data_IF_106436409852
#
_entry.id   IF_106436409852
#
_cell.length_a   1.000
_cell.length_b   1.000
_cell.length_c   1.000
_cell.angle_alpha   90.00
_cell.angle_beta   90.00
_cell.angle_gamma   90.00
#
_symmetry.space_group_name_H-M   'P 1'
#
loop_
_entity.id
_entity.type
_entity.pdbx_description
1 polymer ?
#
# COMPACT_ATOMS: atom_id res chain seq x y z
N UNK A 1 -10.49 19.91 -33.22
CA UNK A 1 -10.04 18.67 -32.11
C UNK A 1 -9.64 17.68 -32.65
N UNK A 2 -7.97 17.50 -32.79
CA UNK A 2 -7.30 16.45 -33.55
C UNK A 2 -7.13 15.09 -32.46
N UNK A 3 -7.68 14.07 -33.11
CA UNK A 3 -7.94 12.88 -31.91
C UNK A 3 -6.17 12.82 -31.34
N UNK A 4 -6.25 11.77 -30.33
CA UNK A 4 -5.02 11.68 -29.78
C UNK A 4 -3.96 10.56 -30.43
N UNK A 5 -2.60 10.98 -30.73
CA UNK A 5 -1.92 10.36 -31.20
C UNK A 5 -1.60 8.72 -30.94
N UNK A 6 -1.50 7.99 -32.13
CA UNK A 6 -0.85 6.81 -31.48
C UNK A 6 0.04 6.01 -30.45
N UNK A 7 0.93 6.96 -29.97
CA UNK A 7 1.71 6.83 -28.44
C UNK A 7 0.97 7.15 -27.56
N UNK A 8 -0.32 8.06 -27.23
CA UNK A 8 -1.05 8.80 -25.95
C UNK A 8 -2.25 7.09 -25.94
N UNK A 9 -2.54 6.51 -27.04
CA UNK A 9 -3.40 5.88 -26.54
C UNK A 9 -2.75 4.31 -26.46
N UNK A 10 -1.47 3.71 -26.53
CA UNK A 10 -1.04 2.98 -26.07
C UNK A 10 -0.17 2.86 -24.40
N UNK A 11 0.08 4.48 -24.39
CA UNK A 11 0.15 5.00 -22.88
C UNK A 11 -0.86 4.49 -21.78
N UNK A 12 -2.44 5.13 -22.30
CA UNK A 12 -3.15 4.94 -21.67
C UNK A 12 -3.83 3.83 -21.24
N UNK A 13 -4.01 2.93 -22.34
CA UNK A 13 -4.12 1.28 -22.72
C UNK A 13 -3.92 0.78 -21.32
N UNK A 14 -1.92 0.80 -21.03
CA UNK A 14 -1.38 0.58 -19.94
C UNK A 14 -1.11 0.85 -18.79
N UNK A 15 -1.74 2.49 -18.45
CA UNK A 15 -2.17 2.80 -17.47
C UNK A 15 -3.49 2.66 -16.34
N UNK A 16 -4.06 2.55 -17.85
CA UNK A 16 -5.70 1.52 -17.30
C UNK A 16 -5.47 0.12 -16.57
N UNK A 17 -4.55 -0.76 -17.56
CA UNK A 17 -4.53 -2.38 -16.95
C UNK A 17 -3.57 -2.23 -15.82
N UNK A 18 -2.80 -1.04 -15.69
CA UNK A 18 -1.97 -1.09 -13.86
C UNK A 18 -2.98 -0.52 -13.11
N UNK A 19 -4.11 0.14 -13.33
CA UNK A 19 -5.09 0.82 -13.01
C UNK A 19 -6.58 -0.43 -12.24
N UNK A 20 -6.50 -1.76 -13.04
CA UNK A 20 -7.22 -2.79 -12.80
C UNK A 20 -6.07 -3.84 -11.65
N UNK A 21 -5.10 -4.08 -11.96
CA UNK A 21 -4.24 -4.64 -11.35
C UNK A 21 -4.01 -4.29 -10.24
N UNK A 22 -3.77 -3.16 -9.98
CA UNK A 22 -4.21 -2.56 -8.45
C UNK A 22 -5.09 -2.92 -7.59
N UNK A 23 -6.34 -2.69 -8.10
CA UNK A 23 -7.41 -2.42 -7.87
C UNK A 23 -8.04 -4.11 -7.32
N UNK A 24 -7.86 -4.80 -8.16
CA UNK A 24 -7.81 -6.22 -7.85
C UNK A 24 -6.96 -6.98 -7.19
N UNK A 25 -5.64 -6.55 -6.56
CA UNK A 25 -4.38 -6.18 -5.68
C UNK A 25 -4.94 -5.98 -4.30
N UNK A 26 -5.28 -4.90 -4.39
CA UNK A 26 -6.16 -4.03 -3.16
C UNK A 26 -7.45 -4.96 -2.37
N UNK A 27 -8.25 -5.46 -3.45
CA UNK A 27 -9.61 -6.15 -3.52
C UNK A 27 -9.20 -7.78 -2.71
N UNK A 28 -7.83 -8.19 -3.36
CA UNK A 28 -7.39 -9.46 -2.75
C UNK A 28 -6.89 -9.33 -1.07
N UNK A 29 -6.04 -8.24 -1.06
CA UNK A 29 -5.55 -7.55 0.08
C UNK A 29 -6.54 -7.56 1.44
N UNK A 30 -7.24 -7.07 0.90
CA UNK A 30 -8.89 -6.68 2.16
C UNK A 30 -9.68 -8.06 2.60
N UNK A 31 -9.73 -8.64 1.63
CA UNK A 31 -10.26 -10.28 1.46
C UNK A 31 -9.34 -10.78 2.38
N UNK A 32 -8.30 -10.47 2.33
CA UNK A 32 -7.49 -11.72 3.89
C UNK A 32 -7.35 -11.17 5.28
N UNK A 33 -7.26 -9.50 4.73
CA UNK A 33 -6.94 -8.77 5.93
C UNK A 33 -7.94 -7.93 6.60
N UNK A 34 -9.01 -7.55 5.96
CA UNK A 34 -9.45 -6.26 6.50
C UNK A 34 -8.96 -5.12 5.72
N UNK A 35 -10.15 -3.90 5.86
CA UNK A 35 -9.63 -2.60 5.73
C UNK A 35 -8.75 -2.06 6.53
N UNK A 36 -8.31 -2.23 7.48
CA UNK A 36 -7.76 -1.73 8.26
C UNK A 36 -6.40 -1.50 7.90
N UNK A 37 -5.44 -0.68 8.43
CA UNK A 37 -4.02 0.06 8.26
C UNK A 37 -3.62 -0.77 9.12
N UNK A 38 -2.37 -1.58 8.62
CA UNK A 38 -1.56 -2.42 8.71
C UNK A 38 -0.81 -1.85 10.58
N UNK A 39 -0.62 -1.03 10.11
CA UNK A 39 0.69 -0.44 11.14
C UNK A 39 -0.59 0.72 12.47
N UNK A 40 -1.48 1.33 11.92
CA UNK A 40 -2.16 1.97 13.27
C UNK A 40 -3.56 1.48 13.38
N UNK A 41 -3.89 0.03 12.74
CA UNK A 41 -5.47 -0.23 12.86
C UNK A 41 -6.38 0.24 12.54
N UNK A 42 -6.45 1.63 12.31
CA UNK A 42 -7.99 2.16 11.71
C UNK A 42 -8.15 1.91 10.33
N UNK A 43 -9.43 2.21 9.94
CA UNK A 43 -9.84 2.26 8.94
C UNK A 43 -9.47 2.65 7.60
N UNK A 44 -8.92 2.51 6.52
CA UNK A 44 -8.30 3.15 5.41
C UNK A 44 -9.34 4.08 4.72
N UNK A 45 -10.53 3.68 4.72
CA UNK A 45 -11.22 4.27 3.70
C UNK A 45 -10.86 5.03 2.59
N UNK A 46 -10.70 6.17 1.47
CA UNK A 46 -10.34 6.16 0.73
C UNK A 46 -8.54 6.42 0.54
N UNK A 47 -7.98 6.47 1.50
CA UNK A 47 -6.57 6.38 1.73
C UNK A 47 -5.82 4.88 1.73
N UNK A 48 -5.77 4.22 0.89
CA UNK A 48 -5.41 3.20 0.61
C UNK A 48 -4.24 2.60 -0.33
N UNK A 49 -2.93 2.43 0.30
CA UNK A 49 -1.49 2.43 0.11
C UNK A 49 -1.12 0.51 0.17
N UNK A 50 -0.19 0.67 -0.44
CA UNK A 50 0.32 -1.54 -0.57
C UNK A 50 1.66 -1.70 -0.01
N UNK A 51 2.08 -1.62 1.04
CA UNK A 51 3.04 -1.78 1.32
C UNK A 51 3.76 -3.37 1.72
N UNK A 52 5.15 -3.34 1.35
CA UNK A 52 6.06 -4.45 1.54
C UNK A 52 6.68 -5.08 2.78
N UNK A 53 6.09 -5.79 3.49
CA UNK A 53 6.67 -6.24 5.01
C UNK A 53 8.34 -6.18 4.99
N UNK A 54 8.62 -6.78 4.13
CA UNK A 54 9.81 -6.86 3.59
C UNK A 54 10.22 -5.73 2.87
N UNK A 55 10.83 -4.47 2.67
CA UNK A 55 10.92 -4.17 1.81
C UNK A 55 11.85 -4.84 0.36
N UNK A 56 11.51 -4.33 -0.40
CA UNK A 56 12.38 -4.36 -1.85
C UNK A 56 13.72 -4.28 -1.66
N UNK A 57 14.19 -3.53 -1.37
CA UNK A 57 15.67 -2.96 -1.25
C UNK A 57 16.42 -4.00 -0.60
N UNK A 58 15.22 -4.78 0.66
CA UNK A 58 16.05 -6.22 1.28
C UNK A 58 15.74 -7.15 0.43
N UNK A 59 15.29 -7.15 -0.61
CA UNK A 59 15.01 -8.38 -1.58
C UNK A 59 13.94 -8.90 -0.68
N UNK A 60 12.70 -8.23 -0.78
CA UNK A 60 11.86 -8.67 -0.39
C UNK A 60 10.69 -9.00 -1.71
N UNK A 61 9.91 -10.14 -1.58
CA UNK A 61 9.08 -10.55 -2.38
C UNK A 61 8.27 -9.52 -2.73
N UNK A 62 7.79 -9.60 -4.37
CA UNK A 62 6.29 -8.73 -4.82
C UNK A 62 5.07 -9.66 -4.96
N UNK A 63 4.87 -11.02 -3.81
CA UNK A 63 3.73 -11.35 -3.48
C UNK A 63 3.20 -11.08 -2.51
N UNK A 64 2.07 -11.83 -2.96
CA UNK A 64 0.64 -10.54 -1.58
C UNK A 64 0.83 -11.14 -0.21
N UNK A 65 1.42 -12.65 0.08
CA UNK A 65 1.77 -12.81 1.81
C UNK A 65 2.93 -11.53 2.25
N UNK A 66 3.40 -10.97 1.29
CA UNK A 66 4.61 -9.79 1.73
C UNK A 66 3.85 -8.31 1.42
N UNK A 67 2.00 -8.56 1.30
CA UNK A 67 1.95 -7.01 1.22
C UNK A 67 1.09 -6.91 1.82
N UNK A 68 0.63 -5.75 2.57
CA UNK A 68 -0.08 -4.91 3.39
C UNK A 68 -0.63 -3.97 3.07
N UNK A 69 -1.90 -3.36 3.57
CA UNK A 69 -2.28 -2.01 3.13
C UNK A 69 -1.95 -1.34 4.52
N UNK A 70 -1.83 0.08 4.17
CA UNK A 70 -1.63 1.34 4.70
C UNK A 70 -2.08 2.32 4.29
N UNK A 71 -2.04 3.61 4.65
CA UNK A 71 -2.32 4.70 4.70
C UNK A 71 -1.32 5.62 4.55
N UNK A 72 -1.47 6.38 3.39
CA UNK A 72 0.05 7.12 3.21
C UNK A 72 0.86 7.46 3.85
N UNK A 73 0.39 8.10 5.21
CA UNK A 73 1.38 8.39 5.78
C UNK A 73 1.68 7.87 6.97
N UNK A 74 1.36 6.42 7.29
CA UNK A 74 1.95 5.13 8.02
C UNK A 74 3.21 4.91 6.88
N UNK A 75 2.36 4.49 6.04
CA UNK A 75 2.96 3.80 4.92
C UNK A 75 4.92 4.38 4.68
N UNK A 76 4.50 6.13 4.52
CA UNK A 76 5.80 6.96 4.53
C UNK A 76 6.90 6.87 5.81
N UNK A 77 6.36 6.90 7.01
CA UNK A 77 6.83 6.18 8.00
C UNK A 77 7.33 4.95 8.13
N UNK A 78 7.03 4.15 7.48
CA UNK A 78 7.54 2.89 7.57
C UNK A 78 8.62 3.15 6.85
N UNK A 79 8.65 3.77 5.35
CA UNK A 79 9.53 3.26 4.64
C UNK A 79 10.66 2.39 4.53
N UNK A 80 11.30 2.25 4.48
CA UNK A 80 12.65 1.29 4.21
C UNK A 80 12.45 0.38 5.63
N UNK A 81 12.22 0.46 6.51
CA UNK A 81 11.93 -0.17 7.54
C UNK A 81 12.17 -1.86 7.45
N UNK A 82 13.15 -2.46 8.05
CA UNK A 82 13.36 -3.91 8.30
C UNK A 82 11.61 -4.55 8.80
N UNK A 83 11.37 -5.65 8.52
CA UNK A 83 10.32 -6.56 9.28
C UNK A 83 10.18 -5.96 10.67
N UNK A 84 11.27 -6.52 11.13
CA UNK A 84 11.03 -6.38 13.09
C UNK A 84 10.87 -4.41 13.13
N UNK A 85 11.22 -4.12 12.35
CA UNK A 85 10.89 -2.26 12.67
C UNK A 85 9.88 -1.95 12.33
N UNK A 86 9.07 -2.05 11.33
CA UNK A 86 7.47 -2.09 10.87
C UNK A 86 6.71 -2.60 12.14
N UNK A 87 7.38 -4.06 12.74
CA UNK A 87 6.73 -4.43 13.58
C UNK A 87 6.45 -3.57 15.06
N UNK A 88 7.56 -3.25 15.00
CA UNK A 88 8.04 -1.93 16.53
C UNK A 88 6.97 -1.06 15.70
N UNK A 89 6.79 -0.43 15.08
CA UNK A 89 6.49 0.57 14.70
C UNK A 89 4.72 0.82 15.16
N UNK A 90 4.22 -0.26 14.71
CA UNK A 90 2.71 -1.14 14.62
C UNK A 90 2.45 -1.21 15.97
N UNK A 91 3.11 -2.06 17.01
CA UNK A 91 2.75 -1.72 18.35
C UNK A 91 2.58 -0.89 19.06
N UNK A 92 3.95 0.51 18.59
CA UNK A 92 3.90 2.15 19.14
C UNK A 92 2.86 2.92 19.01
N UNK A 93 2.29 2.30 17.77
CA UNK A 93 1.22 3.32 16.72
C UNK A 93 0.05 2.78 18.01
N UNK A 94 -0.31 1.57 18.26
CA UNK A 94 -1.39 0.89 19.00
C UNK A 94 -1.32 1.68 20.24
N UNK A 95 0.21 1.60 20.91
CA UNK A 95 0.07 2.04 22.56
C UNK A 95 -0.47 3.42 22.69
N UNK A 96 0.10 4.15 21.33
CA UNK A 96 -0.37 5.84 21.65
C UNK A 96 -0.99 6.43 20.24
N UNK A 97 -1.97 5.93 20.14
CA UNK A 97 -2.79 6.33 19.03
C UNK A 97 -2.68 7.72 18.67
N UNK A 98 -3.17 8.77 20.09
CA UNK A 98 -3.10 10.02 19.82
C UNK A 98 -1.68 10.97 19.00
N UNK A 99 -0.67 10.03 18.89
CA UNK A 99 0.54 10.94 18.83
C UNK A 99 1.06 10.32 17.56
N UNK A 100 0.23 9.61 16.77
CA UNK A 100 0.56 9.16 15.26
C UNK A 100 -0.82 8.82 14.34
N UNK A 101 -1.68 10.23 15.04
CA UNK A 101 -2.87 10.80 14.34
C UNK A 101 -2.37 10.46 12.67
N UNK A 102 -3.70 9.64 11.86
CA UNK A 102 -3.16 9.70 10.38
C UNK A 102 -4.27 10.87 9.77
#
# INVERSE_FOLDING_TARGET
MEPPSPITLDAEKRAKRKRSKRIRQIKKIVERDGDACFFCGRSLGDDITIEHLVPITHGGPDHRSNLVLAHHACNQRADHLSVAEKVRLREEMHRQPEEFAV
#
